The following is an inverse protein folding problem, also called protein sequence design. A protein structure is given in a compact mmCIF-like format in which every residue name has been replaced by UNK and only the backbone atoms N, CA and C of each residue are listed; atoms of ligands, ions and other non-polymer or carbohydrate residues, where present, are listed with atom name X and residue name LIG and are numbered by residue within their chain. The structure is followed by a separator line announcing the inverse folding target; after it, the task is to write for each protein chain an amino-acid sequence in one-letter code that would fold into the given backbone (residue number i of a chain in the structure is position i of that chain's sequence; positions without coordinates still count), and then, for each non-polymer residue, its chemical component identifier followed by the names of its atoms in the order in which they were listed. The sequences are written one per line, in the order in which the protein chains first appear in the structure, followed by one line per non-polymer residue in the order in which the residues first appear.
data_IF_153563942913
#
_entry.id   IF_153563942913
#
_cell.length_a   1.000
_cell.length_b   1.000
_cell.length_c   1.000
_cell.angle_alpha   90.00
_cell.angle_beta   90.00
_cell.angle_gamma   90.00
#
_symmetry.space_group_name_H-M   'P 1'
#
loop_
_entity.id
_entity.type
_entity.pdbx_description
1 polymer ?
#
# COMPACT_ATOMS: atom_id res chain seq x y z
N UNK A 1 -6.68 -12.98 -11.51
CA UNK A 1 -7.74 -11.41 -12.07
C UNK A 1 -6.17 -10.81 -12.90
N UNK A 2 -5.37 -10.05 -12.24
CA UNK A 2 -4.28 -9.73 -12.69
C UNK A 2 -3.32 -10.91 -13.97
N UNK A 3 -3.43 -11.98 -14.05
CA UNK A 3 -2.98 -12.68 -14.95
C UNK A 3 -3.82 -12.83 -16.17
N UNK A 4 -5.10 -12.63 -16.18
CA UNK A 4 -6.12 -12.68 -16.74
C UNK A 4 -6.14 -11.53 -17.92
N UNK A 5 -5.79 -10.33 -16.75
CA UNK A 5 -5.85 -8.90 -17.65
C UNK A 5 -4.53 -8.73 -18.36
N UNK A 6 -3.55 -9.17 -17.77
CA UNK A 6 -2.11 -8.94 -18.22
C UNK A 6 -1.64 -10.30 -18.31
N UNK A 7 -1.62 -11.08 -19.51
CA UNK A 7 -1.03 -12.47 -19.89
C UNK A 7 0.33 -12.69 -20.04
N UNK A 8 1.14 -11.25 -20.48
CA UNK A 8 2.62 -11.25 -20.21
C UNK A 8 2.85 -11.26 -18.65
N UNK A 9 2.62 -11.11 -17.88
CA UNK A 9 2.72 -10.58 -16.00
C UNK A 9 3.24 -11.91 -15.97
N UNK A 10 4.42 -12.04 -15.40
CA UNK A 10 5.12 -13.30 -14.80
C UNK A 10 4.55 -12.85 -13.32
N UNK A 11 3.33 -13.39 -12.48
CA UNK A 11 3.58 -13.34 -11.07
C UNK A 11 3.95 -14.81 -10.98
N UNK A 12 5.20 -14.61 -9.76
CA UNK A 12 6.13 -16.01 -9.72
C UNK A 12 5.75 -16.10 -7.96
N UNK A 13 5.16 -15.40 -7.50
CA UNK A 13 4.79 -15.90 -6.29
C UNK A 13 3.53 -15.32 -5.77
N UNK A 14 2.84 -15.77 -5.03
CA UNK A 14 1.36 -14.73 -3.38
C UNK A 14 1.79 -15.29 -2.28
N UNK A 15 1.84 -14.61 -1.45
CA UNK A 15 1.59 -15.41 0.18
C UNK A 15 0.81 -13.91 0.86
N UNK A 16 -0.46 -14.95 1.39
CA UNK A 16 -0.89 -14.24 2.55
C UNK A 16 -0.42 -14.36 4.25
N UNK A 17 0.08 -13.13 4.50
CA UNK A 17 0.75 -13.22 5.80
C UNK A 17 0.60 -11.91 6.05
N UNK A 18 0.81 -11.56 7.59
CA UNK A 18 1.11 -10.47 8.59
C UNK A 18 2.59 -9.61 8.40
N UNK A 19 3.12 -8.21 8.86
CA UNK A 19 4.17 -7.68 8.83
C UNK A 19 4.41 -8.56 10.64
N UNK A 20 3.57 -9.44 10.99
CA UNK A 20 4.44 -10.08 12.31
C UNK A 20 5.84 -10.62 12.51
N UNK A 21 6.75 -10.69 13.36
CA UNK A 21 7.59 -11.07 13.42
C UNK A 21 7.46 -12.77 12.95
N UNK A 22 6.74 -13.04 13.85
CA UNK A 22 6.58 -14.72 14.20
C UNK A 22 6.82 -15.28 12.58
N UNK A 23 5.69 -14.49 11.63
CA UNK A 23 5.26 -14.63 10.16
C UNK A 23 6.55 -15.13 9.05
N UNK A 24 7.56 -13.68 9.32
CA UNK A 24 8.42 -13.76 8.69
C UNK A 24 9.71 -14.26 8.16
N UNK A 25 9.82 -15.91 8.80
CA UNK A 25 10.57 -16.36 8.50
C UNK A 25 10.20 -17.71 6.93
N UNK A 26 8.50 -17.59 7.00
CA UNK A 26 8.09 -18.10 6.16
C UNK A 26 7.53 -17.14 5.19
N UNK A 27 7.57 -16.06 5.35
CA UNK A 27 7.56 -15.01 3.74
C UNK A 27 8.98 -14.61 3.08
N UNK A 28 9.74 -15.12 3.70
CA UNK A 28 11.28 -14.94 3.42
C UNK A 28 11.65 -15.83 2.66
N UNK A 29 11.18 -16.96 3.19
CA UNK A 29 11.37 -18.27 2.55
C UNK A 29 10.81 -17.79 1.22
N UNK A 30 9.65 -18.17 0.82
CA UNK A 30 8.60 -17.96 -0.08
C UNK A 30 9.01 -16.99 -1.37
N UNK A 31 9.89 -15.91 -0.54
CA UNK A 31 10.10 -14.68 -1.28
C UNK A 31 11.40 -14.93 -1.74
N UNK A 32 12.24 -15.46 -1.70
CA UNK A 32 13.59 -16.27 -1.66
C UNK A 32 13.42 -17.03 -2.77
N UNK A 33 13.05 -18.10 -2.55
CA UNK A 33 12.44 -19.57 -3.46
C UNK A 33 11.95 -18.43 -4.99
N UNK A 34 10.92 -17.74 -5.10
CA UNK A 34 10.35 -17.11 -5.80
C UNK A 34 10.77 -15.64 -6.80
N UNK A 35 12.51 -15.55 -5.69
CA UNK A 35 13.06 -14.56 -6.95
C UNK A 35 12.65 -13.48 -7.31
N UNK A 36 11.55 -12.82 -7.17
CA UNK A 36 10.78 -12.05 -7.59
C UNK A 36 11.95 -10.55 -7.85
N UNK A 37 11.59 -9.49 -9.14
CA UNK A 37 12.25 -8.38 -9.62
C UNK A 37 11.32 -7.17 -8.50
N UNK A 38 10.18 -7.57 -8.47
CA UNK A 38 9.38 -6.41 -7.86
C UNK A 38 8.47 -7.23 -6.85
N UNK A 39 8.44 -6.41 -5.27
CA UNK A 39 7.73 -7.21 -4.31
C UNK A 39 6.52 -6.02 -4.19
N UNK A 40 5.58 -6.63 -4.14
CA UNK A 40 4.14 -5.79 -3.79
C UNK A 40 3.59 -5.83 -2.41
N UNK A 41 4.11 -5.03 -1.20
CA UNK A 41 3.53 -5.39 -0.10
C UNK A 41 2.09 -4.56 0.60
N UNK A 42 1.27 -5.61 0.99
CA UNK A 42 -0.14 -4.89 1.39
C UNK A 42 -0.75 -4.97 2.80
N UNK A 43 0.19 -4.83 3.52
CA UNK A 43 -0.25 -4.78 4.78
C UNK A 43 -0.54 -3.54 5.55
N UNK A 44 -0.38 -2.32 4.81
CA UNK A 44 -1.18 -1.37 5.37
C UNK A 44 -0.15 -0.23 5.71
N UNK A 45 -0.24 0.69 5.59
CA UNK A 45 0.56 1.70 6.10
C UNK A 45 0.22 2.07 7.80
N UNK A 46 1.10 2.64 8.46
CA UNK A 46 2.58 2.06 8.10
C UNK A 46 3.53 0.90 7.91
N UNK A 47 2.57 -0.05 8.45
CA UNK A 47 3.02 -1.66 8.80
C UNK A 47 4.28 -1.85 7.78
N UNK A 48 3.78 -1.63 5.92
CA UNK A 48 4.28 -1.81 4.88
C UNK A 48 5.23 -1.28 4.89
N UNK A 49 5.85 0.21 5.67
CA UNK A 49 6.24 0.70 4.78
C UNK A 49 8.03 0.54 5.59
N UNK A 50 7.39 0.51 7.13
CA UNK A 50 8.14 -0.10 8.12
C UNK A 50 9.04 -1.70 7.42
N UNK A 51 8.21 -2.58 7.74
CA UNK A 51 8.87 -4.19 7.26
C UNK A 51 9.40 -4.29 6.07
N UNK A 52 9.32 -3.39 5.04
CA UNK A 52 10.06 -3.05 3.93
C UNK A 52 11.25 -2.56 3.96
N UNK A 53 11.56 -1.50 5.28
CA UNK A 53 12.29 -0.91 5.34
C UNK A 53 13.52 -2.22 6.21
N UNK A 54 12.89 -2.62 7.20
CA UNK A 54 13.39 -3.87 8.30
C UNK A 54 14.60 -4.87 7.63
N UNK A 55 13.28 -5.60 6.33
CA UNK A 55 14.01 -6.28 5.65
C UNK A 55 13.92 -6.34 4.42
N UNK A 56 14.30 -5.26 3.61
CA UNK A 56 14.85 -4.54 2.30
C UNK A 56 16.17 -5.57 2.30
N UNK A 57 17.03 -5.15 3.06
CA UNK A 57 18.38 -5.71 3.18
C UNK A 57 18.83 -7.37 2.58
N UNK A 58 17.96 -7.76 3.61
CA UNK A 58 17.85 -9.27 4.02
C UNK A 58 17.34 -10.23 2.79
N UNK A 59 16.09 -9.45 2.14
CA UNK A 59 15.67 -10.22 1.32
C UNK A 59 15.91 -9.62 -0.52
N UNK A 60 16.73 -8.80 -0.41
CA UNK A 60 17.62 -8.32 -1.30
C UNK A 60 16.95 -8.46 -2.87
N UNK A 61 15.27 -7.99 -2.78
CA UNK A 61 14.48 -7.69 -4.08
C UNK A 61 15.20 -6.46 -4.54
N UNK A 62 15.16 -6.31 -5.94
CA UNK A 62 15.47 -5.11 -6.10
C UNK A 62 14.31 -3.81 -6.28
N UNK A 63 13.30 -3.91 -6.30
CA UNK A 63 12.09 -3.09 -6.13
C UNK A 63 11.34 -3.79 -4.77
N UNK A 64 11.06 -3.12 -3.72
CA UNK A 64 9.82 -3.46 -2.84
C UNK A 64 8.91 -2.03 -2.96
N UNK A 65 7.68 -2.43 -2.91
CA UNK A 65 6.54 -1.19 -2.84
C UNK A 65 5.31 -1.44 -2.01
N UNK A 66 5.03 -0.52 -1.02
CA UNK A 66 3.73 -0.56 -0.01
C UNK A 66 2.85 -0.08 -1.38
N UNK A 67 1.81 -0.92 -1.23
CA UNK A 67 0.83 -1.03 -2.43
C UNK A 67 -0.48 -0.56 -1.60
N UNK A 68 -0.73 -0.70 0.18
CA UNK A 68 -1.99 -0.87 0.59
C UNK A 68 -2.98 -1.69 0.10
N UNK A 69 -4.04 -0.85 0.13
CA UNK A 69 -5.58 -1.00 -0.26
C UNK A 69 -5.63 -1.33 -1.73
N UNK A 70 -4.81 -1.32 -2.73
CA UNK A 70 -4.25 -1.32 -3.79
C UNK A 70 -5.47 -3.01 -4.22
N UNK A 71 -4.41 -4.09 -4.05
CA UNK A 71 -4.91 -5.22 -3.83
C UNK A 71 -6.96 -5.47 -3.61
N UNK A 72 -7.44 -4.35 -2.67
CA UNK A 72 -8.78 -4.59 -2.48
C UNK A 72 -9.16 -4.22 -3.81
N UNK A 73 -8.90 -2.96 -4.68
CA UNK A 73 -9.40 -2.25 -5.78
C UNK A 73 -9.73 -3.44 -6.96
N UNK A 74 -8.71 -4.29 -6.83
CA UNK A 74 -8.00 -4.81 -7.78
C UNK A 74 -9.05 -6.15 -8.29
N UNK A 75 -9.00 -6.41 -6.95
CA UNK A 75 -9.83 -7.76 -6.41
C UNK A 75 -11.85 -7.09 -6.45
N UNK A 76 -11.95 -5.91 -6.37
CA UNK A 76 -13.53 -5.40 -6.60
C UNK A 76 -13.82 -5.39 -5.18
N UNK A 77 -13.33 -5.76 -3.99
CA UNK A 77 -13.58 -6.05 -3.08
C UNK A 77 -14.18 -4.51 -2.17
N UNK A 78 -13.20 -3.18 -2.51
CA UNK A 78 -13.51 -1.72 -2.39
C UNK A 78 -13.21 -1.45 -4.11
N UNK A 79 -14.92 -0.39 -4.01
CA UNK A 79 -15.52 0.46 -4.97
C UNK A 79 -14.19 1.99 -4.87
N UNK A 80 -13.37 1.86 -5.69
CA UNK A 80 -12.89 3.50 -6.20
C UNK A 80 -14.17 4.74 -6.24
N UNK A 81 -13.49 5.76 -5.88
CA UNK A 81 -14.40 6.91 -6.15
C UNK A 81 -14.93 7.22 -7.05
N UNK A 82 -15.45 7.92 -7.60
CA UNK A 82 -16.17 8.32 -8.52
C UNK A 82 -15.63 9.23 -9.67
N UNK A 83 -15.52 9.09 -10.57
CA UNK A 83 -14.59 9.45 -11.26
C UNK A 83 -14.47 10.79 -11.38
N UNK A 84 -15.56 11.78 -11.04
CA UNK A 84 -15.81 13.35 -11.05
C UNK A 84 -15.05 13.54 -9.47
N UNK A 85 -15.20 13.00 -8.36
CA UNK A 85 -14.51 13.29 -7.42
C UNK A 85 -12.82 13.08 -7.60
N UNK A 86 -12.49 12.06 -7.77
CA UNK A 86 -11.27 12.14 -8.26
C UNK A 86 -10.58 13.02 -8.95
N UNK A 87 -11.41 13.82 -10.04
CA UNK A 87 -10.58 14.88 -11.03
C UNK A 87 -10.98 16.36 -9.86
N UNK A 88 -11.79 15.98 -8.75
CA UNK A 88 -12.13 17.37 -7.90
C UNK A 88 -10.47 17.08 -6.41
N UNK A 89 -9.91 16.24 -6.68
CA UNK A 89 -8.55 15.53 -5.58
C UNK A 89 -9.23 15.09 -4.12
N UNK A 90 -10.83 15.03 -4.24
CA UNK A 90 -11.57 14.60 -3.20
C UNK A 90 -11.57 13.18 -2.54
N UNK A 91 -11.09 12.23 -3.52
CA UNK A 91 -11.17 10.73 -2.91
C UNK A 91 -10.58 10.31 -1.46
N UNK A 92 -9.83 11.50 -0.98
CA UNK A 92 -9.80 10.83 0.54
C UNK A 92 -11.14 11.28 1.37
N UNK A 93 -11.74 12.27 0.82
CA UNK A 93 -13.37 12.48 1.24
C UNK A 93 -14.14 11.63 0.94
N UNK A 94 -14.01 10.86 -0.26
CA UNK A 94 -14.67 9.28 -0.52
C UNK A 94 -14.14 8.71 0.61
N UNK A 95 -13.06 8.78 1.11
CA UNK A 95 -12.44 7.40 1.70
C UNK A 95 -13.37 7.52 3.01
N UNK A 96 -12.93 9.03 3.52
CA UNK A 96 -13.44 9.14 4.81
C UNK A 96 -14.89 8.59 5.28
N UNK A 97 -15.78 9.02 3.97
CA UNK A 97 -17.32 8.77 4.21
C UNK A 97 -18.20 7.50 3.91
N UNK A 98 -16.88 6.43 3.29
CA UNK A 98 -17.05 5.13 3.23
C UNK A 98 -16.53 4.63 4.37
N UNK A 99 -15.45 4.92 5.20
CA UNK A 99 -14.38 4.51 6.03
C UNK A 99 -14.16 5.11 7.13
N UNK A 100 -15.57 5.60 7.81
CA UNK A 100 -15.60 6.73 9.25
C UNK A 100 -14.81 6.60 10.24
N UNK A 101 -14.15 5.45 10.59
CA UNK A 101 -13.18 4.94 11.72
C UNK A 101 -11.88 5.49 11.31
N UNK A 102 -11.66 5.93 9.48
CA UNK A 102 -10.17 6.49 9.46
C UNK A 102 -10.19 8.39 9.61
N UNK A 103 -11.31 8.67 10.24
CA UNK A 103 -11.38 10.11 10.53
C UNK A 103 -9.73 10.74 11.54
N UNK A 104 -8.99 10.03 12.51
CA UNK A 104 -8.23 10.33 13.06
C UNK A 104 -6.91 10.63 12.15
N UNK A 105 -6.91 9.54 10.84
CA UNK A 105 -5.79 10.30 9.89
C UNK A 105 -5.96 11.04 8.99
N UNK A 106 -7.20 12.01 8.60
CA UNK A 106 -7.81 12.97 8.41
C UNK A 106 -7.11 14.12 8.79
N UNK A 107 -7.01 14.03 10.02
CA UNK A 107 -5.98 15.09 11.74
C UNK A 107 -4.83 15.67 10.81
N UNK A 108 -4.35 14.71 10.30
CA UNK A 108 -2.71 15.31 9.58
C UNK A 108 -3.15 16.17 8.35
N UNK A 109 -3.88 15.81 7.23
CA UNK A 109 -4.40 17.16 6.61
C UNK A 109 -4.41 18.39 6.76
N UNK A 110 -5.44 19.04 7.97
CA UNK A 110 -5.45 20.29 8.65
C UNK A 110 -3.97 20.70 9.12
N UNK A 111 -3.35 19.92 10.06
CA UNK A 111 -1.56 19.98 10.37
C UNK A 111 -1.35 20.28 9.46
N UNK A 112 -0.66 19.66 8.63
CA UNK A 112 0.03 19.48 6.96
C UNK A 112 -0.11 21.08 6.35
N UNK A 113 -1.31 21.42 6.28
CA UNK A 113 -1.92 22.74 5.79
C UNK A 113 -1.04 23.86 6.73
N UNK A 114 -1.75 23.49 7.81
CA UNK A 114 -0.93 24.96 8.96
C UNK A 114 0.48 24.49 8.46
N UNK A 115 1.18 23.56 8.43
CA UNK A 115 2.71 23.65 8.83
C UNK A 115 3.45 24.78 7.26
N UNK A 116 2.36 23.91 6.09
CA UNK A 116 2.32 24.63 4.84
C UNK A 116 2.71 26.23 4.93
N UNK A 117 1.62 26.93 5.88
CA UNK A 117 1.33 28.39 5.59
C UNK A 117 2.00 28.57 6.54
N UNK A 118 2.88 27.71 7.38
CA UNK A 118 3.52 28.63 8.53
C UNK A 118 5.52 28.65 7.67
N UNK A 119 5.21 27.87 6.82
CA UNK A 119 7.02 27.69 6.47
C UNK A 119 6.87 28.89 5.12
N UNK A 120 5.85 28.67 4.40
CA UNK A 120 5.32 29.64 3.19
C UNK A 120 5.81 31.39 3.30
N UNK A 121 6.25 31.84 4.75
CA UNK A 121 6.76 32.89 5.38
C UNK A 121 7.97 33.37 5.13
N UNK A 122 9.05 32.49 4.24
CA UNK A 122 10.37 32.96 4.09
C UNK A 122 10.24 33.40 2.88
#
# INVERSE_FOLDING_TARGET
LLRARFPGLPVVGVYEGSPAAADYPAIAAAIRAAAPDLLLVAYGAPAQDLWIHEHKQDLAVPVSIGVGGAFDHVAGVRRRAPAWLIRLNLEWLWRLLTQPWRWRRQLDLPRFVWAVLREGRA
#
